data_IF_696300579225
#
_entry.id   IF_696300579225
#
_cell.length_a   1.000
_cell.length_b   1.000
_cell.length_c   1.000
_cell.angle_alpha   90.00
_cell.angle_beta   90.00
_cell.angle_gamma   90.00
#
_symmetry.space_group_name_H-M   'P 1'
#
loop_
_entity.id
_entity.type
_entity.pdbx_description
1 polymer ?
#
# COMPACT_ATOMS: atom_id res chain seq x y z
N UNK A 1 32.42 -6.91 -19.87
CA UNK A 1 32.36 -7.13 -20.86
C UNK A 1 33.67 -8.51 -21.39
N UNK A 2 34.31 -7.73 -21.25
CA UNK A 2 35.73 -8.44 -21.26
C UNK A 2 36.13 -10.19 -20.15
N UNK A 3 35.48 -10.20 -19.23
CA UNK A 3 35.19 -11.41 -18.42
C UNK A 3 34.32 -12.49 -18.70
N UNK A 4 33.51 -12.58 -19.26
CA UNK A 4 32.57 -13.62 -19.63
C UNK A 4 32.74 -14.16 -20.79
N UNK A 5 33.37 -14.25 -21.86
CA UNK A 5 34.56 -14.48 -23.11
C UNK A 5 35.50 -15.76 -22.39
N UNK A 6 35.79 -15.65 -21.13
CA UNK A 6 36.48 -16.71 -20.90
C UNK A 6 35.72 -17.83 -20.54
N UNK A 7 34.88 -17.38 -19.62
CA UNK A 7 33.70 -19.06 -18.65
C UNK A 7 33.25 -19.43 -20.23
N UNK A 8 33.00 -19.69 -21.07
CA UNK A 8 32.34 -20.40 -22.40
C UNK A 8 33.56 -21.45 -22.73
N UNK A 9 34.28 -21.81 -21.99
CA UNK A 9 34.84 -22.93 -22.88
C UNK A 9 34.70 -24.21 -21.67
N UNK A 10 34.01 -24.08 -20.59
CA UNK A 10 33.99 -24.74 -19.53
C UNK A 10 32.23 -25.96 -19.61
N UNK A 11 32.60 -27.55 -19.32
CA UNK A 11 31.58 -28.12 -19.28
C UNK A 11 30.47 -28.07 -18.63
N UNK A 12 29.05 -28.42 -19.04
CA UNK A 12 28.11 -27.88 -18.76
C UNK A 12 27.77 -29.01 -17.13
N UNK A 13 28.49 -29.71 -16.82
CA UNK A 13 27.67 -30.28 -15.39
C UNK A 13 28.08 -29.57 -14.37
N UNK A 14 29.12 -28.77 -15.08
CA UNK A 14 29.74 -27.97 -13.51
C UNK A 14 29.53 -26.16 -13.37
N UNK A 15 28.68 -26.08 -14.37
CA UNK A 15 27.93 -24.67 -14.83
C UNK A 15 26.86 -24.69 -13.58
N UNK A 16 26.34 -25.49 -12.98
CA UNK A 16 24.82 -25.75 -12.45
C UNK A 16 24.91 -25.44 -11.04
N UNK A 17 25.91 -25.03 -10.44
CA UNK A 17 26.33 -25.47 -8.59
C UNK A 17 27.04 -23.93 -8.74
N UNK A 18 28.07 -23.81 -9.70
CA UNK A 18 29.06 -22.68 -9.72
C UNK A 18 27.79 -21.07 -9.84
N UNK A 19 27.22 -21.42 -11.00
CA UNK A 19 26.24 -20.60 -10.97
C UNK A 19 24.96 -19.60 -10.52
N UNK A 20 24.88 -20.76 -8.74
CA UNK A 20 23.86 -20.21 -8.44
C UNK A 20 24.48 -19.36 -6.69
N UNK A 21 25.47 -18.90 -7.21
CA UNK A 21 26.44 -18.24 -5.82
C UNK A 21 27.49 -17.17 -6.86
N UNK A 22 27.54 -16.94 -8.06
CA UNK A 22 28.23 -16.15 -8.82
C UNK A 22 27.32 -15.56 -9.56
N UNK A 23 26.49 -15.34 -9.73
CA UNK A 23 25.30 -14.59 -9.80
C UNK A 23 24.82 -13.82 -8.98
N UNK A 24 25.17 -13.11 -8.22
CA UNK A 24 24.91 -12.15 -6.73
C UNK A 24 25.75 -10.60 -7.66
N UNK A 25 24.84 -10.22 -8.56
CA UNK A 25 25.31 -8.45 -9.68
C UNK A 25 26.90 -7.97 -9.21
N UNK A 26 27.40 -7.75 -10.28
CA UNK A 26 28.92 -7.08 -9.88
C UNK A 26 29.36 -6.67 -8.71
N UNK A 27 30.44 -6.96 -8.19
CA UNK A 27 31.20 -6.72 -6.91
C UNK A 27 32.45 -6.80 -6.61
N UNK A 28 33.12 -6.78 -5.63
CA UNK A 28 34.18 -7.55 -4.92
C UNK A 28 33.40 -8.75 -4.32
N UNK A 29 34.29 -10.31 -4.64
CA UNK A 29 33.60 -11.03 -4.13
C UNK A 29 34.64 -11.62 -2.94
N UNK A 30 33.71 -11.58 -2.15
CA UNK A 30 34.53 -12.15 -0.47
C UNK A 30 35.31 -13.36 -0.56
N UNK A 31 35.08 -14.36 -1.52
CA UNK A 31 35.82 -15.48 -1.38
C UNK A 31 36.21 -16.03 -2.95
N UNK A 32 37.30 -16.44 -3.25
CA UNK A 32 37.47 -16.95 -4.14
C UNK A 32 36.85 -18.72 -4.63
N UNK A 33 36.82 -18.79 -5.89
CA UNK A 33 36.29 -19.94 -6.58
C UNK A 33 36.96 -21.58 -5.56
N UNK A 34 38.14 -21.06 -5.20
CA UNK A 34 38.96 -21.83 -4.39
C UNK A 34 38.91 -22.30 -2.96
N UNK A 35 37.94 -21.46 -2.87
CA UNK A 35 37.81 -21.34 -1.15
C UNK A 35 38.43 -20.19 -0.18
N UNK A 36 39.68 -19.50 -1.15
CA UNK A 36 40.89 -18.52 -0.63
C UNK A 36 39.90 -17.41 -0.23
N UNK A 37 40.42 -16.40 0.82
CA UNK A 37 40.47 -14.89 0.83
C UNK A 37 40.78 -14.41 -0.16
N UNK A 38 39.86 -13.26 -0.52
CA UNK A 38 40.73 -11.94 -1.45
C UNK A 38 40.66 -10.99 -0.57
N UNK A 39 42.67 -10.99 -1.02
CA UNK A 39 43.45 -9.64 -0.46
C UNK A 39 43.68 -8.68 -1.07
N UNK A 40 44.04 -7.58 -0.56
CA UNK A 40 44.32 -6.01 -1.35
C UNK A 40 45.67 -6.57 -1.58
N UNK A 41 46.46 -6.60 -2.57
CA UNK A 41 47.65 -7.07 -3.02
C UNK A 41 48.51 -5.51 -3.46
N UNK A 42 49.55 -5.12 -3.06
CA UNK A 42 50.42 -3.97 -3.51
C UNK A 42 51.81 -4.52 -4.04
N UNK A 43 51.41 -4.07 -5.37
CA UNK A 43 52.30 -4.82 -6.24
C UNK A 43 53.97 -3.82 -5.63
N UNK A 44 54.98 -4.31 -5.29
CA UNK A 44 56.22 -3.41 -4.58
C UNK A 44 57.10 -3.32 -5.88
N UNK A 45 57.64 -1.82 -5.49
CA UNK A 45 58.77 -2.14 -6.18
C UNK A 45 60.08 -2.70 -7.56
N UNK A 46 59.70 -4.08 -6.79
CA UNK A 46 61.12 -4.39 -7.27
C UNK A 46 60.38 -5.61 -8.70
N UNK A 47 59.09 -5.43 -8.78
CA UNK A 47 58.34 -6.39 -9.95
C UNK A 47 58.75 -5.60 -11.21
N UNK A 48 59.84 -6.01 -12.25
CA UNK A 48 60.24 -4.86 -13.08
C UNK A 48 59.44 -4.61 -14.28
N UNK A 49 58.16 -5.46 -14.40
CA UNK A 49 57.06 -5.65 -15.70
C UNK A 49 55.94 -4.54 -15.21
N UNK A 50 55.90 -4.16 -13.91
CA UNK A 50 54.58 -3.22 -13.16
C UNK A 50 55.11 -1.72 -13.17
N UNK A 51 54.55 -0.97 -12.90
CA UNK A 51 54.92 0.59 -12.38
C UNK A 51 54.57 0.13 -11.16
N UNK A 52 55.15 0.69 -10.19
CA UNK A 52 55.79 0.58 -9.14
C UNK A 52 54.06 0.87 -8.22
N UNK A 53 53.49 0.84 -7.47
CA UNK A 53 52.54 0.49 -6.67
C UNK A 53 51.24 0.37 -6.83
N UNK A 54 50.38 -0.30 -8.26
CA UNK A 54 49.72 -0.66 -9.10
C UNK A 54 48.79 -1.99 -7.30
N UNK A 55 47.74 -1.62 -7.27
CA UNK A 55 47.04 -2.40 -6.62
C UNK A 55 45.93 -3.50 -6.86
N UNK A 56 45.95 -4.15 -6.30
CA UNK A 56 45.13 -5.54 -6.93
C UNK A 56 44.10 -6.15 -5.97
N UNK A 57 42.51 -6.97 -5.92
CA UNK A 57 42.16 -7.23 -5.28
C UNK A 57 42.57 -9.09 -6.00
N UNK A 58 42.89 -9.63 -5.29
CA UNK A 58 43.88 -11.03 -5.02
C UNK A 58 43.74 -11.94 -4.79
N UNK A 59 43.28 -13.33 -5.09
CA UNK A 59 43.20 -14.87 -4.19
C UNK A 59 44.44 -14.79 -3.21
N UNK A 60 44.18 -14.95 -2.16
CA UNK A 60 45.58 -15.58 -1.13
C UNK A 60 46.35 -16.95 -2.08
N UNK A 61 46.05 -17.48 -2.47
CA UNK A 61 46.40 -19.21 -3.44
C UNK A 61 46.33 -18.46 -4.56
N UNK A 62 46.81 -17.47 -5.26
CA UNK A 62 46.74 -16.91 -6.69
C UNK A 62 48.26 -17.57 -7.20
N UNK A 63 47.91 -18.39 -8.24
CA UNK A 63 48.98 -18.91 -8.97
C UNK A 63 49.16 -18.39 -10.26
N UNK A 64 48.46 -17.42 -10.97
CA UNK A 64 48.04 -17.17 -12.33
C UNK A 64 48.22 -18.39 -13.56
N UNK A 65 47.07 -19.79 -12.84
CA UNK A 65 46.75 -20.09 -13.60
C UNK A 65 45.26 -20.16 -14.28
N UNK A 66 45.12 -18.71 -13.84
CA UNK A 66 43.72 -18.25 -14.82
C UNK A 66 42.07 -18.24 -13.75
N UNK A 67 42.50 -19.61 -12.37
CA UNK A 67 41.56 -19.86 -11.95
C UNK A 67 40.98 -18.73 -10.57
N UNK A 68 41.93 -18.35 -10.63
CA UNK A 68 41.91 -17.69 -9.47
C UNK A 68 41.20 -16.20 -9.66
N UNK A 69 40.92 -15.77 -8.94
CA UNK A 69 40.35 -14.18 -8.54
C UNK A 69 41.40 -13.08 -8.56
N UNK A 70 41.85 -12.51 -9.63
CA UNK A 70 42.42 -11.16 -9.47
C UNK A 70 42.20 -9.93 -10.59
N UNK A 71 41.96 -8.88 -10.16
CA UNK A 71 41.21 -7.85 -10.66
C UNK A 71 41.97 -6.40 -10.42
N UNK A 72 41.77 -5.48 -10.64
CA UNK A 72 42.75 -3.96 -10.77
C UNK A 72 41.78 -3.81 -9.47
N UNK A 73 42.17 -2.82 -8.28
CA UNK A 73 41.36 -2.42 -7.35
C UNK A 73 40.47 -1.19 -8.09
N UNK A 74 40.88 -0.11 -8.85
CA UNK A 74 39.89 0.41 -9.68
C UNK A 74 38.62 0.03 -10.13
N UNK A 75 38.64 -1.32 -10.82
CA UNK A 75 37.26 -1.59 -11.58
C UNK A 75 36.78 -2.33 -10.36
N UNK A 76 37.24 -3.39 -9.66
CA UNK A 76 36.96 -3.47 -8.24
C UNK A 76 35.73 -2.66 -7.81
N UNK A 77 36.72 -1.45 -7.04
CA UNK A 77 35.71 -0.33 -6.39
C UNK A 77 34.88 -0.07 -7.10
N UNK A 78 34.89 0.34 -8.71
CA UNK A 78 34.06 1.33 -9.32
C UNK A 78 32.88 0.38 -9.12
N UNK A 79 32.46 -1.47 -9.70
CA UNK A 79 31.77 -2.29 -9.57
C UNK A 79 30.99 -2.57 -8.86
N UNK A 80 31.87 -2.48 -6.96
CA UNK A 80 31.43 -2.41 -5.78
C UNK A 80 30.46 -0.63 -5.40
N UNK A 81 30.98 0.21 -5.56
CA UNK A 81 30.46 1.77 -5.60
C UNK A 81 29.00 1.57 -6.81
N UNK A 82 28.87 1.00 -7.77
CA UNK A 82 27.63 1.00 -8.48
C UNK A 82 26.48 0.38 -7.76
N UNK A 83 27.11 -1.33 -7.53
CA UNK A 83 26.22 -2.33 -7.08
C UNK A 83 25.45 -1.80 -5.23
N UNK A 84 26.40 -0.78 -4.63
CA UNK A 84 26.00 0.13 -3.36
C UNK A 84 25.40 0.68 -3.39
N UNK A 85 25.31 1.69 -4.94
CA UNK A 85 24.30 2.65 -4.96
C UNK A 85 22.93 2.36 -5.68
N UNK A 86 23.15 1.21 -6.26
CA UNK A 86 21.69 0.72 -6.85
C UNK A 86 20.97 0.35 -5.22
N UNK A 87 21.59 -0.88 -4.23
CA UNK A 87 20.75 -0.96 -3.23
C UNK A 87 20.75 -0.04 -2.58
N UNK A 88 20.77 0.89 -2.39
CA UNK A 88 20.81 2.25 -1.81
C UNK A 88 19.59 2.98 -2.14
N UNK A 89 19.62 2.94 -3.71
CA UNK A 89 18.38 3.82 -4.57
C UNK A 89 17.01 3.20 -3.95
N UNK A 90 17.39 1.19 -4.12
CA UNK A 90 16.20 0.15 -3.80
C UNK A 90 15.51 0.80 -2.26
N UNK A 91 16.60 0.80 -1.45
CA UNK A 91 16.18 1.41 0.15
C UNK A 91 15.30 2.43 0.24
N UNK A 92 15.99 3.36 -0.65
CA UNK A 92 15.42 4.87 -0.52
C UNK A 92 13.76 4.60 -1.28
N UNK A 93 13.50 3.97 -1.70
CA UNK A 93 12.11 3.86 -2.74
C UNK A 93 10.90 3.24 -1.69
N UNK A 94 11.88 2.29 -1.02
CA UNK A 94 10.77 1.47 -0.06
C UNK A 94 10.55 2.16 1.20
N UNK A 95 11.56 2.97 1.28
CA UNK A 95 11.38 3.95 2.87
C UNK A 95 10.37 5.23 2.56
N UNK A 96 10.10 5.49 0.83
CA UNK A 96 8.91 6.49 0.53
C UNK A 96 8.04 5.81 0.81
N UNK A 97 7.92 4.50 0.11
CA UNK A 97 6.51 3.60 0.17
C UNK A 97 6.00 3.38 1.60
N UNK A 98 7.06 3.12 2.76
CA UNK A 98 6.64 3.17 3.89
C UNK A 98 6.44 4.25 4.42
N UNK A 99 6.54 5.61 4.24
CA UNK A 99 5.96 6.72 4.38
C UNK A 99 4.53 7.20 4.49
N UNK A 100 4.81 7.02 3.04
CA UNK A 100 3.22 7.15 2.52
C UNK A 100 2.15 6.24 2.96
N UNK A 101 2.46 4.80 3.40
CA UNK A 101 1.31 3.76 4.37
C UNK A 101 1.27 4.45 5.48
N UNK A 102 2.49 4.53 6.04
CA UNK A 102 1.98 5.37 7.53
C UNK A 102 0.73 6.57 7.22
N UNK A 103 0.85 7.53 6.51
CA UNK A 103 -0.18 8.77 6.19
C UNK A 103 -1.62 7.83 6.48
N UNK A 104 -1.53 6.90 5.57
CA UNK A 104 -2.81 6.37 5.02
C UNK A 104 -3.52 5.45 6.42
N UNK A 105 -2.36 4.72 6.82
CA UNK A 105 -2.82 3.93 8.19
C UNK A 105 -3.40 5.10 9.66
N UNK A 106 -2.46 6.31 9.73
CA UNK A 106 -2.99 8.10 10.49
C UNK A 106 -4.71 8.12 9.91
N UNK A 107 -4.75 8.06 8.57
CA UNK A 107 -5.93 8.44 8.52
C UNK A 107 -7.37 8.12 8.43
N UNK A 108 -6.80 6.46 8.49
CA UNK A 108 -7.68 5.49 8.89
C UNK A 108 -7.83 4.86 10.06
N UNK A 109 -7.12 5.53 11.06
CA UNK A 109 -7.39 5.22 12.28
C UNK A 109 -8.12 6.13 12.73
N UNK A 110 -8.14 7.98 12.42
CA UNK A 110 -8.63 8.71 12.51
C UNK A 110 -10.79 8.47 12.08
N UNK A 111 -10.55 7.78 10.63
CA UNK A 111 -11.78 7.23 10.33
C UNK A 111 -12.35 6.12 11.75
N UNK A 112 -11.83 5.36 11.94
CA UNK A 112 -12.38 4.35 12.69
C UNK A 112 -12.38 4.91 13.92
N UNK A 113 -11.79 5.72 14.85
CA UNK A 113 -12.10 6.96 15.83
C UNK A 113 -13.27 7.56 15.91
N UNK A 114 -13.20 8.23 14.67
CA UNK A 114 -14.90 8.76 14.86
C UNK A 114 -15.73 8.08 14.37
N UNK A 115 -15.94 6.84 13.68
CA UNK A 115 -16.95 5.98 13.57
C UNK A 115 -17.49 5.22 14.90
N UNK A 116 -16.55 4.86 15.19
CA UNK A 116 -16.77 4.51 16.92
C UNK A 116 -17.45 5.21 18.01
N UNK A 117 -16.95 6.69 17.95
CA UNK A 117 -17.93 7.62 18.37
C UNK A 117 -19.37 7.84 17.73
N UNK A 118 -19.58 7.87 16.81
CA UNK A 118 -20.55 7.36 16.18
C UNK A 118 -21.58 6.17 16.28
N UNK A 119 -20.71 5.19 16.90
CA UNK A 119 -21.75 3.89 16.97
C UNK A 119 -22.48 4.08 18.78
N UNK A 120 -21.61 5.08 19.56
CA UNK A 120 -21.49 5.00 20.87
C UNK A 120 -22.96 5.86 20.77
N UNK A 121 -23.12 6.87 20.16
CA UNK A 121 -24.05 7.93 20.18
C UNK A 121 -25.15 7.17 19.74
N UNK A 122 -25.23 6.73 18.77
CA UNK A 122 -26.60 5.58 18.15
C UNK A 122 -27.23 4.65 18.86
N UNK A 123 -25.89 3.96 19.91
CA UNK A 123 -26.15 3.08 20.65
C UNK A 123 -26.92 3.47 22.06
N UNK A 124 -26.67 4.96 22.35
CA UNK A 124 -27.46 5.46 23.42
C UNK A 124 -29.01 5.92 22.96
N UNK A 125 -28.92 6.18 21.83
CA UNK A 125 -30.21 6.83 21.08
C UNK A 125 -31.38 5.45 21.23
N UNK A 126 -30.59 4.31 20.81
CA UNK A 126 -31.64 3.13 20.29
C UNK A 126 -31.97 3.02 21.89
N UNK A 127 -31.55 2.99 22.93
CA UNK A 127 -31.72 2.64 23.95
C UNK A 127 -32.69 3.82 24.88
N UNK A 128 -32.85 4.94 24.60
CA UNK A 128 -33.65 5.77 24.93
C UNK A 128 -35.01 5.33 24.13
N UNK A 129 -34.86 5.28 22.34
CA UNK A 129 -36.34 4.60 22.09
C UNK A 129 -36.77 3.55 22.18
N UNK A 130 -35.99 2.22 22.33
CA UNK A 130 -36.49 1.51 23.30
C UNK A 130 -37.74 1.21 24.39
N UNK A 131 -36.82 2.37 25.40
CA UNK A 131 -37.95 2.86 26.98
C UNK A 131 -39.20 3.14 26.30
N UNK A 132 -38.62 4.38 25.25
CA UNK A 132 -39.95 5.15 24.39
C UNK A 132 -40.99 4.09 24.24
N UNK A 133 -40.48 2.81 23.47
CA UNK A 133 -41.66 2.09 22.66
C UNK A 133 -42.41 1.03 23.94
N UNK A 134 -41.02 0.74 25.08
CA UNK A 134 -41.80 -0.26 26.45
C UNK A 134 -42.48 0.59 26.99
N UNK A 135 -42.43 1.94 27.21
CA UNK A 135 -44.07 2.72 27.39
C UNK A 135 -45.11 2.74 26.81
N UNK A 136 -45.07 2.65 25.97
CA UNK A 136 -46.07 2.84 25.01
C UNK A 136 -46.56 1.65 24.92
N UNK A 137 -46.06 0.31 24.65
CA UNK A 137 -46.57 -1.14 24.85
C UNK A 137 -47.30 -1.18 25.95
N UNK A 138 -46.45 -0.91 27.44
CA UNK A 138 -47.36 -0.82 28.54
C UNK A 138 -48.51 -0.38 28.77
N UNK A 139 -48.39 1.45 28.06
CA UNK A 139 -49.65 2.07 28.28
C UNK A 139 -50.81 1.75 27.05
N UNK A 140 -50.51 1.21 26.27
CA UNK A 140 -51.60 -0.25 25.27
C UNK A 140 -52.48 -0.93 26.13
N UNK A 141 -51.63 -1.94 26.68
CA UNK A 141 -51.70 -2.82 27.39
C UNK A 141 -52.73 -2.29 29.23
N UNK A 142 -52.77 -1.39 29.75
CA UNK A 142 -53.45 -0.93 31.00
C UNK A 142 -54.90 -0.94 30.35
N UNK A 143 -55.36 -0.98 29.03
CA UNK A 143 -57.03 -0.72 28.83
C UNK A 143 -57.28 0.31 29.21
N UNK A 144 -56.91 0.89 29.25
CA UNK A 144 -58.26 2.78 29.69
C UNK A 144 -58.58 2.94 27.80
N UNK A 145 -59.65 2.72 28.19
CA UNK A 145 -60.78 3.15 26.86
C UNK A 145 -60.72 4.53 27.03
N UNK A 146 -60.24 5.16 27.31
CA UNK A 146 -60.21 7.06 27.02
C UNK A 146 -60.43 7.80 25.84
N UNK A 147 -61.93 7.80 26.03
CA UNK A 147 -62.15 8.85 24.89
C UNK A 147 -61.39 10.20 24.71
N UNK A 148 -60.41 10.47 23.99
CA UNK A 148 -59.79 12.01 24.51
C UNK A 148 -59.74 12.17 22.31
N UNK A 149 -60.36 13.57 22.13
CA UNK A 149 -60.08 13.87 20.64
C UNK A 149 -58.62 14.01 20.41
N UNK A 150 -58.50 13.22 19.00
CA UNK A 150 -57.44 12.83 18.29
C UNK A 150 -56.65 14.39 18.19
N UNK A 151 -56.64 15.37 18.67
CA UNK A 151 -55.84 16.45 18.29
C UNK A 151 -54.96 17.36 19.60
N UNK A 152 -54.45 15.95 20.56
CA UNK A 152 -53.46 16.39 21.79
C UNK A 152 -52.42 15.55 21.90
N UNK A 153 -51.85 15.25 20.59
CA UNK A 153 -50.53 14.22 21.39
C UNK A 153 -49.56 15.16 19.82
N UNK A 154 -49.21 16.34 19.83
CA UNK A 154 -47.99 16.57 18.94
C UNK A 154 -46.78 15.69 18.64
N UNK A 155 -46.56 14.50 19.93
CA UNK A 155 -45.50 13.51 19.78
C UNK A 155 -45.28 12.67 18.63
N UNK A 156 -46.54 12.55 17.56
CA UNK A 156 -46.40 11.28 16.59
C UNK A 156 -45.73 12.18 15.25
N UNK A 157 -45.89 13.77 15.17
CA UNK A 157 -45.75 14.54 14.37
C UNK A 157 -44.10 14.63 14.61
N UNK A 158 -43.78 15.20 15.81
CA UNK A 158 -42.43 15.01 16.55
C UNK A 158 -41.39 14.04 16.40
N UNK A 159 -42.02 13.31 16.62
CA UNK A 159 -41.39 11.88 16.69
C UNK A 159 -41.54 11.10 15.21
N UNK A 160 -42.10 11.50 14.06
CA UNK A 160 -41.97 11.61 12.72
C UNK A 160 -41.41 12.25 12.35
N UNK A 161 -41.05 13.56 12.53
CA UNK A 161 -39.75 14.49 12.03
C UNK A 161 -38.95 14.59 12.85
N UNK A 162 -38.75 14.13 14.17
CA UNK A 162 -37.41 13.67 14.74
C UNK A 162 -36.61 11.97 14.12
N UNK A 163 -37.75 11.03 13.92
CA UNK A 163 -36.89 9.82 12.80
C UNK A 163 -36.63 10.44 11.44
N UNK A 164 -37.83 11.13 10.75
CA UNK A 164 -37.35 12.05 9.81
C UNK A 164 -35.64 12.91 9.50
N UNK A 165 -35.68 13.04 10.57
CA UNK A 165 -34.42 14.36 10.86
C UNK A 165 -33.41 13.09 11.02
N UNK A 166 -33.53 12.26 11.89
CA UNK A 166 -31.86 11.36 12.12
C UNK A 166 -31.96 10.58 10.53
N UNK A 167 -32.59 9.93 10.22
CA UNK A 167 -32.75 9.14 8.65
C UNK A 167 -31.94 10.57 7.80
N UNK A 168 -32.11 11.82 7.87
CA UNK A 168 -31.92 12.81 6.85
C UNK A 168 -30.80 13.20 7.16
N UNK A 169 -30.08 12.99 8.66
CA UNK A 169 -28.44 13.48 9.01
C UNK A 169 -27.44 12.55 8.87
N UNK A 170 -28.36 11.25 8.92
CA UNK A 170 -27.67 9.88 8.77
C UNK A 170 -27.32 9.60 7.50
N UNK A 171 -27.93 9.76 6.04
CA UNK A 171 -27.93 9.79 5.09
C UNK A 171 -26.64 11.03 4.71
N UNK A 172 -27.01 12.44 5.15
CA UNK A 172 -26.87 13.58 4.49
C UNK A 172 -24.89 13.23 5.17
N UNK A 173 -24.53 12.43 6.42
CA UNK A 173 -23.16 11.98 6.81
C UNK A 173 -22.81 11.23 6.25
N UNK A 174 -23.12 10.04 5.53
CA UNK A 174 -23.05 8.78 4.64
C UNK A 174 -22.77 9.66 3.17
N UNK A 175 -23.56 10.90 2.95
CA UNK A 175 -23.06 11.40 1.51
C UNK A 175 -21.88 12.16 1.12
N UNK A 176 -21.61 12.86 2.83
CA UNK A 176 -20.12 13.66 3.35
C UNK A 176 -19.17 12.56 2.81
N UNK A 177 -19.37 11.37 3.82
CA UNK A 177 -18.03 10.70 4.02
C UNK A 177 -17.83 9.80 2.61
N UNK A 178 -19.03 8.91 1.94
CA UNK A 178 -18.76 8.13 0.71
C UNK A 178 -17.88 8.91 -0.17
N UNK A 179 -17.91 10.12 -0.58
CA UNK A 179 -17.10 10.98 -2.00
C UNK A 179 -15.74 10.86 -1.42
N UNK A 180 -15.04 11.01 -0.60
CA UNK A 180 -13.90 11.26 -0.18
C UNK A 180 -13.34 9.59 -0.59
N UNK A 181 -13.29 8.41 -1.16
CA UNK A 181 -12.91 7.36 -1.05
C UNK A 181 -12.60 7.23 -3.03
N UNK A 182 -13.95 7.33 -3.60
CA UNK A 182 -13.38 6.75 -5.33
C UNK A 182 -14.60 7.98 -6.06
N UNK A 183 -13.29 8.39 -6.80
CA UNK A 183 -14.06 9.36 -8.01
C UNK A 183 -15.07 8.10 -9.07
N UNK A 184 -14.53 7.49 -9.48
CA UNK A 184 -15.77 7.01 -10.55
C UNK A 184 -17.39 6.44 -9.94
N UNK A 185 -17.28 6.51 -8.26
CA UNK A 185 -18.84 6.39 -7.77
C UNK A 185 -19.59 7.21 -7.61
N UNK A 186 -19.15 8.46 -7.45
CA UNK A 186 -19.60 9.94 -6.97
C UNK A 186 -20.35 9.98 -8.33
N UNK A 187 -19.80 10.33 -9.70
CA UNK A 187 -20.58 10.02 -11.14
C UNK A 187 -21.91 9.33 -10.95
N UNK A 188 -21.86 8.23 -10.98
CA UNK A 188 -23.14 7.45 -10.97
C UNK A 188 -24.15 7.73 -10.00
N UNK A 189 -23.48 7.77 -8.83
CA UNK A 189 -24.34 8.24 -7.49
C UNK A 189 -25.35 9.71 -7.56
N UNK A 190 -24.77 10.65 -8.97
CA UNK A 190 -24.99 12.28 -9.17
C UNK A 190 -25.74 11.58 -9.95
N UNK A 191 -25.59 10.82 -11.30
CA UNK A 191 -26.94 10.86 -12.06
C UNK A 191 -27.85 9.60 -11.20
N UNK A 192 -28.02 8.83 -10.60
CA UNK A 192 -29.33 8.06 -10.14
C UNK A 192 -29.65 9.01 -9.36
N UNK A 193 -29.07 9.90 -8.46
CA UNK A 193 -30.18 11.28 -7.74
C UNK A 193 -30.66 12.36 -8.44
N UNK A 194 -29.87 12.81 -9.91
CA UNK A 194 -30.69 13.61 -10.63
C UNK A 194 -31.83 13.31 -11.58
N UNK A 195 -32.15 11.45 -11.72
CA UNK A 195 -33.37 11.15 -12.30
C UNK A 195 -33.98 11.23 -11.08
N UNK A 196 -33.84 10.62 -9.91
CA UNK A 196 -34.98 10.34 -9.04
C UNK A 196 -35.47 11.85 -8.03
N UNK A 197 -34.89 13.06 -8.46
CA UNK A 197 -34.93 14.29 -7.85
C UNK A 197 -35.71 14.97 -8.91
N UNK A 198 -35.50 15.03 -10.29
CA UNK A 198 -36.56 15.71 -11.47
C UNK A 198 -36.92 14.46 -12.36
N UNK A 199 -38.40 13.88 -11.78
CA UNK A 199 -39.00 13.28 -13.11
C UNK A 199 -39.65 14.17 -13.92
N UNK A 200 -39.53 15.18 -14.52
CA UNK A 200 -39.92 15.95 -15.63
C UNK A 200 -39.25 15.98 -16.74
N UNK A 201 -38.21 15.54 -17.12
CA UNK A 201 -37.16 15.64 -18.49
C UNK A 201 -37.15 14.25 -19.41
N UNK A 202 -38.01 13.17 -18.85
CA UNK A 202 -38.64 11.76 -19.13
C UNK A 202 -39.84 12.12 -20.30
N UNK A 203 -39.78 13.64 -21.23
CA UNK A 203 -40.63 13.00 -22.29
C UNK A 203 -40.11 14.03 -23.90
N UNK A 204 -38.96 13.49 -24.51
CA UNK A 204 -39.00 13.75 -26.15
C UNK A 204 -37.98 12.56 -26.65
N UNK A 205 -38.48 11.56 -26.84
CA UNK A 205 -37.94 10.78 -28.53
C UNK A 205 -39.05 9.73 -28.72
N UNK A 206 -40.65 9.63 -29.16
CA UNK A 206 -41.07 9.31 -29.93
C UNK A 206 -41.19 9.78 -31.16
N UNK A 207 -40.42 9.46 -31.99
CA UNK A 207 -40.44 9.75 -33.43
C UNK A 207 -40.91 8.78 -34.44
N UNK A 208 -42.48 8.24 -34.90
CA UNK A 208 -42.28 7.95 -36.23
C UNK A 208 -43.89 7.80 -36.40
N UNK A 209 -44.64 8.90 -37.16
CA UNK A 209 -45.90 8.63 -37.64
C UNK A 209 -45.79 8.76 -39.16
N UNK A 210 -45.46 8.26 -40.24
CA UNK A 210 -46.19 8.10 -41.81
C UNK A 210 -45.56 9.26 -42.67
#
# INVERSE_FOLDING_TARGET
>A
MRYLAHQNQLLPSTRRTLLTNFIQEYGIPRRCPCGGRIIDEVRRKDDYDTLPGKRFFTCKNYEADGLHYRQPWVIGVQEEIERLTKRVEEAEEVMLGASNLGRQLDRLEEQVQLLCEHVDLLTVQVATLEKVRECRSRFRSIGYGCMYPQDLFPSDVLFKQSVHFIIITSVILLIIIVPLCSSRLTRAITTLLFSYLNPRSSFKSQGKFK
#
